data_IF_120587268658
#
_entry.id   IF_120587268658
#
_cell.length_a   1.000
_cell.length_b   1.000
_cell.length_c   1.000
_cell.angle_alpha   90.00
_cell.angle_beta   90.00
_cell.angle_gamma   90.00
#
_symmetry.space_group_name_H-M   'P 1'
#
loop_
_entity.id
_entity.type
_entity.pdbx_description
1 polymer ?
#
# COMPACT_ATOMS: atom_id res chain seq x y z
N UNK A 1 19.48 48.55 21.74
CA UNK A 1 20.16 47.61 21.39
C UNK A 1 18.91 46.68 20.85
N UNK A 2 18.59 47.57 18.83
CA UNK A 2 17.76 46.78 18.04
C UNK A 2 18.05 46.17 17.21
N UNK A 3 19.22 46.23 17.05
CA UNK A 3 19.40 44.92 15.57
C UNK A 3 19.34 43.46 16.11
N UNK A 4 20.08 43.57 17.11
CA UNK A 4 20.21 42.05 17.95
C UNK A 4 18.74 41.63 17.56
N UNK A 5 17.61 42.17 18.50
CA UNK A 5 16.31 42.03 18.41
C UNK A 5 16.02 40.76 17.02
N UNK A 6 16.07 41.88 16.07
CA UNK A 6 15.66 41.75 14.61
C UNK A 6 16.35 40.27 14.10
N UNK A 7 18.07 39.98 14.38
CA UNK A 7 18.44 39.17 14.05
C UNK A 7 17.95 37.72 14.28
N UNK A 8 17.65 37.86 16.04
CA UNK A 8 17.29 36.82 17.07
C UNK A 8 15.20 36.31 16.35
N UNK A 9 15.07 37.31 15.59
CA UNK A 9 13.95 37.07 15.27
C UNK A 9 13.60 36.26 13.78
N UNK A 10 14.45 36.49 12.97
CA UNK A 10 14.67 35.82 11.92
C UNK A 10 15.44 34.35 11.69
N UNK A 11 16.44 34.48 12.70
CA UNK A 11 16.72 33.14 12.60
C UNK A 11 15.72 32.47 13.42
N UNK A 12 15.24 32.70 14.73
CA UNK A 12 14.09 31.80 15.10
C UNK A 12 13.14 31.57 13.86
N UNK A 13 12.39 32.16 13.23
CA UNK A 13 11.36 32.47 12.18
C UNK A 13 12.18 30.82 10.88
N UNK A 14 13.55 31.11 10.96
CA UNK A 14 14.26 30.41 9.60
C UNK A 14 14.04 28.87 10.22
N UNK A 15 14.48 28.76 11.66
CA UNK A 15 14.25 27.42 12.52
C UNK A 15 13.12 26.42 11.93
N UNK A 16 11.71 27.51 12.80
CA UNK A 16 10.24 27.14 12.71
C UNK A 16 9.75 26.83 11.16
N UNK A 17 10.54 27.66 10.11
CA UNK A 17 9.88 27.16 8.46
C UNK A 17 10.74 25.82 8.57
N UNK A 18 12.32 25.73 8.65
CA UNK A 18 13.11 24.55 8.39
C UNK A 18 11.81 23.21 9.33
N UNK A 19 11.77 23.67 9.97
CA UNK A 19 10.61 22.45 11.18
C UNK A 19 9.49 22.00 10.67
N UNK A 20 8.71 23.30 10.26
CA UNK A 20 7.36 23.14 9.51
C UNK A 20 7.74 22.48 8.00
N UNK A 21 8.80 23.07 7.09
CA UNK A 21 8.84 22.11 6.06
C UNK A 21 9.10 20.91 5.70
N UNK A 22 9.64 20.35 6.93
CA UNK A 22 9.80 18.85 7.14
C UNK A 22 8.37 18.27 7.96
N UNK A 23 7.59 18.54 8.77
CA UNK A 23 6.17 18.00 8.57
C UNK A 23 5.28 17.88 7.85
N UNK A 24 5.43 19.30 7.18
CA UNK A 24 4.48 19.37 5.46
C UNK A 24 4.74 18.04 5.03
N UNK A 25 6.27 17.64 4.24
CA UNK A 25 6.60 16.60 4.03
C UNK A 25 6.44 15.21 4.56
N UNK A 26 6.34 15.31 5.74
CA UNK A 26 5.16 14.30 6.47
C UNK A 26 4.18 13.68 6.31
N UNK A 27 3.29 14.71 6.26
CA UNK A 27 2.09 15.04 6.00
C UNK A 27 1.50 14.35 4.93
N UNK A 28 2.51 14.45 3.43
CA UNK A 28 2.20 14.40 2.17
C UNK A 28 2.45 12.79 2.04
N UNK A 29 3.52 12.12 2.91
CA UNK A 29 3.59 10.83 2.58
C UNK A 29 2.81 9.90 3.28
N UNK A 30 2.32 10.71 4.60
CA UNK A 30 1.46 9.54 5.08
C UNK A 30 0.08 9.68 4.83
N UNK A 31 -0.13 10.61 3.51
CA UNK A 31 -1.27 10.58 2.76
C UNK A 31 -1.32 10.00 1.63
N UNK A 32 -0.06 10.07 1.07
CA UNK A 32 0.47 8.46 0.05
C UNK A 32 0.33 7.59 0.33
N UNK A 33 0.33 7.02 1.32
CA UNK A 33 0.97 5.79 2.07
C UNK A 33 -0.71 4.98 2.34
N UNK A 34 -1.41 6.23 2.98
CA UNK A 34 -2.93 5.96 3.15
C UNK A 34 -3.56 5.50 2.26
N UNK A 35 -3.15 6.29 1.08
CA UNK A 35 -4.12 6.61 -0.44
C UNK A 35 -3.54 4.39 -1.18
N UNK A 36 -2.72 4.35 -0.89
CA UNK A 36 -2.08 3.16 -1.29
C UNK A 36 -2.35 1.93 -0.79
N UNK A 37 -2.79 1.96 0.95
CA UNK A 37 -3.17 0.98 1.48
C UNK A 37 -4.87 1.17 1.35
N UNK A 38 -5.46 2.05 0.78
CA UNK A 38 -6.67 1.87 0.49
C UNK A 38 -6.96 1.20 -0.85
N UNK A 39 -6.15 1.52 -2.10
CA UNK A 39 -6.33 1.02 -3.29
C UNK A 39 -5.62 -0.53 -3.11
N UNK A 40 -4.80 -0.91 -2.23
CA UNK A 40 -4.08 -2.46 -2.41
C UNK A 40 -5.77 -3.27 -1.36
N UNK A 41 -6.34 -3.18 -0.24
CA UNK A 41 -6.93 -3.35 0.84
C UNK A 41 -8.40 -3.44 -0.78
N UNK A 42 -8.73 -2.53 -1.31
CA UNK A 42 -9.75 -2.69 -2.60
C UNK A 42 -9.31 -4.07 -3.19
N UNK A 43 -8.23 -3.49 -3.82
CA UNK A 43 -7.83 -5.04 -4.65
C UNK A 43 -7.95 -6.27 -4.67
N UNK A 44 -7.17 -6.34 -3.04
CA UNK A 44 -7.11 -7.76 -2.42
C UNK A 44 -8.68 -7.95 -2.51
N UNK A 45 -9.54 -7.34 -1.50
CA UNK A 45 -11.30 -7.48 -1.48
C UNK A 45 -11.59 -7.95 -2.69
N UNK A 46 -11.12 -7.48 -4.07
CA UNK A 46 -12.08 -8.12 -5.28
C UNK A 46 -11.30 -9.26 -5.84
N UNK A 47 -9.76 -9.57 -5.37
CA UNK A 47 -9.33 -10.83 -6.10
C UNK A 47 -10.12 -12.13 -5.02
N UNK A 48 -10.04 -11.84 -3.95
CA UNK A 48 -10.97 -12.47 -2.89
C UNK A 48 -12.04 -12.64 -3.40
N UNK A 49 -12.67 -12.03 -3.90
CA UNK A 49 -14.45 -11.87 -4.36
C UNK A 49 -14.35 -12.84 -5.18
N UNK A 50 -13.32 -12.75 -6.08
CA UNK A 50 -13.75 -13.11 -7.39
C UNK A 50 -13.42 -14.74 -7.75
N UNK A 51 -12.40 -15.17 -6.52
CA UNK A 51 -11.93 -16.83 -6.20
C UNK A 51 -12.36 -17.00 -5.38
N UNK A 52 -13.66 -16.38 -4.80
CA UNK A 52 -14.12 -17.24 -3.69
C UNK A 52 -14.59 -18.66 -4.25
N UNK A 53 -15.09 -18.95 -5.22
CA UNK A 53 -15.59 -20.09 -5.60
C UNK A 53 -14.53 -21.44 -6.70
N UNK A 54 -13.67 -20.83 -6.35
CA UNK A 54 -12.03 -21.40 -6.71
C UNK A 54 -12.05 -22.88 -5.56
N UNK A 55 -12.47 -22.58 -4.51
CA UNK A 55 -11.83 -23.97 -3.52
C UNK A 55 -12.88 -24.53 -3.43
N UNK A 56 -14.06 -24.41 -3.67
CA UNK A 56 -15.42 -25.20 -3.96
C UNK A 56 -15.53 -26.12 -5.54
N UNK A 57 -14.77 -25.71 -6.42
CA UNK A 57 -15.05 -25.89 -7.90
C UNK A 57 -13.75 -26.66 -8.09
N UNK A 58 -12.36 -26.90 -7.85
CA UNK A 58 -11.36 -27.13 -7.70
C UNK A 58 -11.31 -28.69 -7.52
N UNK A 59 -11.56 -29.19 -6.38
CA UNK A 59 -11.83 -30.34 -6.22
C UNK A 59 -12.69 -31.48 -7.59
N UNK A 60 -13.75 -31.10 -8.11
CA UNK A 60 -14.87 -31.36 -9.09
C UNK A 60 -13.76 -31.32 -10.24
N UNK A 61 -13.09 -30.14 -11.09
CA UNK A 61 -11.79 -30.38 -11.78
C UNK A 61 -10.79 -30.92 -11.45
N UNK A 62 -10.61 -31.37 -10.85
CA UNK A 62 -9.09 -32.81 -10.41
C UNK A 62 -9.64 -33.50 -10.40
N UNK A 63 -11.01 -34.03 -9.79
CA UNK A 63 -11.66 -35.41 -10.65
C UNK A 63 -11.79 -35.62 -11.81
N UNK A 64 -12.21 -34.44 -12.66
CA UNK A 64 -12.91 -35.00 -14.07
C UNK A 64 -11.29 -35.10 -14.89
N UNK A 65 -10.24 -34.25 -14.47
CA UNK A 65 -8.71 -34.08 -15.11
C UNK A 65 -7.94 -35.78 -14.68
N UNK A 66 -8.40 -35.72 -13.67
CA UNK A 66 -7.80 -37.18 -13.16
C UNK A 66 -7.32 -38.53 -13.96
N UNK A 67 -8.20 -38.89 -15.28
CA UNK A 67 -7.90 -39.97 -16.10
C UNK A 67 -7.19 -39.94 -17.29
N UNK A 68 -6.98 -38.57 -17.38
CA UNK A 68 -6.15 -37.50 -18.58
C UNK A 68 -4.74 -37.81 -18.10
N UNK A 69 -4.61 -37.46 -16.84
CA UNK A 69 -3.18 -37.15 -15.92
C UNK A 69 -2.46 -39.07 -15.70
N UNK A 70 -3.49 -39.90 -15.52
CA UNK A 70 -3.06 -41.61 -14.82
C UNK A 70 -2.92 -41.90 -16.55
N UNK A 71 -3.90 -41.88 -17.79
CA UNK A 71 -3.15 -42.11 -18.69
C UNK A 71 -1.81 -41.66 -19.29
N UNK A 72 -1.39 -40.08 -19.11
CA UNK A 72 0.21 -39.85 -19.56
C UNK A 72 0.95 -40.43 -18.43
N UNK A 73 0.57 -40.56 -17.15
CA UNK A 73 1.42 -41.04 -16.30
C UNK A 73 1.62 -42.67 -17.12
N UNK A 74 0.94 -43.44 -17.76
CA UNK A 74 1.33 -45.42 -18.31
C UNK A 74 1.89 -44.91 -19.70
N UNK A 75 2.38 -44.04 -20.22
CA UNK A 75 3.26 -43.72 -21.49
C UNK A 75 4.68 -43.17 -21.22
#
# INVERSE_FOLDING_TARGET
MPAVAWVTLVITALIVAAAALGLIRVIFHLRAVRRTLGNVIGGVAVVAQRTSTVPEVLPAVNAELKPVRDFCESV
#
